data_IF_387207217707
#
_entry.id   IF_387207217707
#
_cell.length_a   1.000
_cell.length_b   1.000
_cell.length_c   1.000
_cell.angle_alpha   90.00
_cell.angle_beta   90.00
_cell.angle_gamma   90.00
#
_symmetry.space_group_name_H-M   'P 1'
#
loop_
_entity.id
_entity.type
_entity.pdbx_description
1 polymer ?
#
# COMPACT_ATOMS: atom_id res chain seq x y z
N UNK A 1 4.19 -10.83 -10.77
CA UNK A 1 3.26 -10.03 -10.11
C UNK A 1 2.83 -10.33 -9.16
N UNK A 2 2.56 -9.41 -8.18
CA UNK A 2 2.19 -9.03 -6.66
C UNK A 2 0.75 -9.69 -6.79
N UNK A 3 0.89 -10.09 -5.13
CA UNK A 3 -1.17 -10.11 -4.87
C UNK A 3 -1.46 -9.05 -3.98
N UNK A 4 -2.63 -8.82 -3.99
CA UNK A 4 -2.84 -7.52 -2.50
C UNK A 4 -2.40 -8.03 -1.24
N UNK A 5 -2.22 -9.36 -0.50
CA UNK A 5 -1.37 -9.38 0.82
C UNK A 5 -0.27 -9.17 0.73
N UNK A 6 0.28 -9.31 -0.31
CA UNK A 6 1.93 -9.18 -0.36
C UNK A 6 2.07 -7.83 -0.68
N UNK A 7 1.29 -6.96 -1.07
CA UNK A 7 1.31 -5.74 -1.26
C UNK A 7 1.69 -4.87 0.30
N UNK A 8 0.20 -5.38 0.64
CA UNK A 8 -0.30 -4.80 2.00
C UNK A 8 0.63 -4.94 2.88
N UNK A 9 1.45 -6.11 3.00
CA UNK A 9 2.30 -6.66 3.75
C UNK A 9 3.87 -5.08 3.60
N UNK A 10 4.16 -5.37 2.61
CA UNK A 10 5.37 -4.47 1.98
C UNK A 10 5.19 -3.20 2.02
N UNK A 11 3.80 -2.28 2.41
CA UNK A 11 3.55 -1.53 2.88
C UNK A 11 3.29 -1.38 4.37
N UNK A 12 2.75 -2.02 5.16
CA UNK A 12 3.10 -2.05 6.62
C UNK A 12 4.62 -2.02 7.24
N UNK A 13 5.70 -2.90 6.60
CA UNK A 13 6.96 -3.26 6.96
C UNK A 13 7.75 -2.60 6.27
N UNK A 14 7.44 -1.77 5.27
CA UNK A 14 8.67 -0.28 4.98
C UNK A 14 9.00 0.20 5.61
N UNK A 15 9.73 1.21 5.83
CA UNK A 15 10.46 2.25 6.52
C UNK A 15 9.82 3.35 6.72
N UNK A 16 8.56 3.74 5.74
CA UNK A 16 7.71 4.06 6.46
C UNK A 16 6.74 3.52 6.75
N UNK A 17 5.89 2.67 6.96
CA UNK A 17 4.90 1.88 7.14
C UNK A 17 3.82 2.63 7.01
N UNK A 18 2.90 2.25 6.27
CA UNK A 18 1.54 2.43 5.73
C UNK A 18 0.82 1.18 5.74
N UNK A 19 -0.70 1.57 6.65
CA UNK A 19 -1.41 1.27 7.30
C UNK A 19 -2.82 0.66 6.78
N UNK A 20 -3.22 -0.40 5.80
CA UNK A 20 -4.42 -0.07 5.00
C UNK A 20 -5.39 -1.10 5.88
N UNK A 21 -6.67 -1.08 5.30
CA UNK A 21 -7.71 -1.59 5.73
C UNK A 21 -7.59 -2.76 4.90
N UNK A 22 -7.63 -3.88 5.60
CA UNK A 22 -7.80 -5.60 5.23
C UNK A 22 -9.05 -6.12 5.36
N UNK A 23 -10.48 -5.35 4.82
CA UNK A 23 -11.56 -5.95 5.09
C UNK A 23 -12.19 -7.13 4.24
N UNK A 24 -11.77 -6.66 2.43
CA UNK A 24 -11.18 -7.00 1.65
C UNK A 24 -10.27 -7.94 1.51
N UNK A 25 -9.58 -7.94 1.93
CA UNK A 25 -7.83 -8.82 1.11
C UNK A 25 -7.74 -9.90 0.86
N UNK A 26 -8.83 -10.78 1.61
CA UNK A 26 -8.80 -11.99 1.16
C UNK A 26 -9.62 -11.89 -0.44
N UNK A 27 -9.88 -10.63 -0.79
CA UNK A 27 -10.57 -10.75 -2.09
C UNK A 27 -9.99 -10.16 -3.27
N UNK A 28 -8.49 -10.02 -2.87
CA UNK A 28 -7.41 -9.04 -3.52
C UNK A 28 -7.69 -7.94 -3.67
N UNK A 29 -8.07 -6.99 -2.61
CA UNK A 29 -8.73 -5.43 -1.78
C UNK A 29 -7.92 -4.93 -0.78
N UNK A 30 -6.92 -4.40 -0.60
CA UNK A 30 -6.75 -3.12 0.28
C UNK A 30 -7.42 -2.06 -0.10
N UNK A 31 -7.84 -1.22 0.85
CA UNK A 31 -8.70 -0.08 0.75
C UNK A 31 -7.60 0.97 2.07
N UNK A 32 -7.14 2.10 1.56
CA UNK A 32 -7.05 3.26 2.37
C UNK A 32 -8.11 4.24 3.14
N UNK A 33 -8.05 4.52 4.16
CA UNK A 33 -8.81 5.50 4.43
C UNK A 33 -8.86 6.73 4.82
N UNK A 34 -8.95 7.64 3.22
CA UNK A 34 -8.68 8.93 2.57
C UNK A 34 -9.09 9.80 4.29
N UNK A 35 -9.62 9.72 5.10
CA UNK A 35 -10.08 10.46 6.00
C UNK A 35 -8.38 10.82 7.30
N UNK A 36 -7.90 9.59 7.24
CA UNK A 36 -6.76 9.68 8.12
C UNK A 36 -5.38 9.73 7.77
N UNK A 37 -5.72 10.39 6.57
CA UNK A 37 -4.21 10.40 5.32
C UNK A 37 -4.15 12.68 5.49
N UNK A 38 -3.46 12.96 6.14
CA UNK A 38 -2.85 14.24 6.56
C UNK A 38 -2.41 14.69 4.60
N UNK A 39 -2.54 16.18 4.99
CA UNK A 39 -1.70 16.88 3.49
C UNK A 39 -0.36 16.73 3.77
N UNK A 40 -0.20 16.43 2.44
CA UNK A 40 0.82 15.84 1.62
C UNK A 40 1.89 14.26 1.80
N UNK A 41 0.42 13.48 2.12
CA UNK A 41 0.86 12.31 2.54
C UNK A 41 0.38 11.30 1.76
N UNK A 42 -0.68 11.95 1.13
CA UNK A 42 -1.21 11.36 -0.12
C UNK A 42 0.20 10.71 -1.47
N UNK A 43 1.18 11.77 -1.54
CA UNK A 43 1.85 11.83 -2.43
C UNK A 43 3.49 10.69 -2.00
N UNK A 44 3.46 10.46 -0.79
CA UNK A 44 4.32 9.68 -0.27
C UNK A 44 3.58 8.28 -0.40
N UNK A 45 2.48 7.80 -0.48
CA UNK A 45 1.73 6.75 -0.64
C UNK A 45 1.56 6.23 -1.86
N UNK A 46 1.55 7.23 -2.85
CA UNK A 46 1.64 7.17 -4.06
C UNK A 46 3.19 6.43 -4.57
N UNK A 47 3.92 7.38 -3.99
CA UNK A 47 5.36 6.73 -4.54
C UNK A 47 5.52 5.57 -3.88
N UNK A 48 5.31 5.05 -3.35
CA UNK A 48 5.68 3.87 -2.07
C UNK A 48 4.84 2.90 -2.98
N UNK A 49 3.81 2.72 -3.57
CA UNK A 49 2.91 1.97 -4.20
C UNK A 49 3.88 2.04 -5.28
N UNK A 50 4.21 2.84 -6.51
CA UNK A 50 5.03 2.95 -7.54
C UNK A 50 6.30 1.55 -7.42
N UNK A 51 6.94 2.60 -6.46
CA UNK A 51 8.33 1.02 -6.22
C UNK A 51 7.88 -0.06 -5.59
N UNK A 52 7.20 -0.26 -5.37
CA UNK A 52 6.56 -1.93 -5.00
C UNK A 52 6.49 -2.47 -6.25
N UNK A 53 5.48 -1.72 -7.10
CA UNK A 53 5.48 -2.36 -8.76
C UNK A 53 6.20 -2.89 -9.34
N UNK A 54 6.95 -1.35 -9.57
CA UNK A 54 8.40 -1.25 -10.55
C UNK A 54 9.06 -2.57 -9.78
N UNK A 55 9.87 -2.81 -8.76
CA UNK A 55 9.97 -3.77 -7.85
C UNK A 55 9.83 -5.08 -8.03
N UNK A 56 8.16 -5.64 -9.01
CA UNK A 56 7.64 -6.44 -8.77
C UNK A 56 7.76 -6.56 -10.74
N UNK A 57 8.03 -6.11 -11.62
CA UNK A 57 8.04 -6.02 -12.53
C UNK A 57 9.38 -6.04 -13.04
N UNK A 58 10.33 -6.26 -12.00
CA UNK A 58 11.80 -6.42 -12.51
C UNK A 58 12.24 -8.18 -12.22
#
# INVERSE_FOLDING_TARGET
GLDAREVEAQLRNGEIAIYARRYNLHQGVFSLDPRTVAEGEMSLIVARLKEIADHAAN
#
